data_IF_270353094402
#
_entry.id   IF_270353094402
#
_cell.length_a   1.000
_cell.length_b   1.000
_cell.length_c   1.000
_cell.angle_alpha   90.00
_cell.angle_beta   90.00
_cell.angle_gamma   90.00
#
_symmetry.space_group_name_H-M   'P 1'
#
loop_
_entity.id
_entity.type
_entity.pdbx_description
1 polymer ?
#
# COMPACT_ATOMS: atom_id res chain seq x y z
N UNK A 1 1.21 13.19 -6.27
CA UNK A 1 2.01 12.24 -5.20
C UNK A 1 1.28 11.42 -4.95
N UNK A 2 0.88 9.70 -4.82
CA UNK A 2 0.36 9.22 -4.13
C UNK A 2 0.52 9.06 -2.92
N UNK A 3 2.26 9.06 -2.17
CA UNK A 3 2.51 9.35 -0.69
C UNK A 3 1.93 10.40 -0.09
N UNK A 4 2.03 11.71 -0.40
CA UNK A 4 1.32 12.88 0.04
C UNK A 4 -0.38 12.81 0.38
N UNK A 5 -0.40 11.95 -0.55
CA UNK A 5 -2.49 11.95 -0.56
C UNK A 5 -2.46 11.05 0.68
N UNK A 6 -1.69 10.08 0.81
CA UNK A 6 -2.07 8.80 1.96
C UNK A 6 -1.53 9.51 2.94
N UNK A 7 -0.57 10.15 3.09
CA UNK A 7 -0.22 11.01 4.24
C UNK A 7 -1.11 11.70 5.07
N UNK A 8 -1.61 12.80 4.22
CA UNK A 8 -2.43 13.88 4.18
C UNK A 8 -3.88 13.20 4.61
N UNK A 9 -4.38 12.62 3.80
CA UNK A 9 -6.22 11.95 4.18
C UNK A 9 -5.78 11.32 5.30
N UNK A 10 -4.56 10.25 6.06
CA UNK A 10 -4.41 9.33 7.23
C UNK A 10 -4.25 10.16 8.33
N UNK A 11 -3.63 11.77 8.22
CA UNK A 11 -3.42 12.78 8.86
C UNK A 11 -4.77 13.48 9.13
N UNK A 12 -5.65 13.41 8.30
CA UNK A 12 -6.78 14.35 8.48
C UNK A 12 -8.14 13.36 9.21
N UNK A 13 -7.87 12.12 8.90
CA UNK A 13 -8.39 10.83 9.76
C UNK A 13 -7.78 11.01 10.92
N UNK A 14 -7.09 11.19 11.37
CA UNK A 14 -6.46 11.29 12.65
C UNK A 14 -6.80 12.79 13.45
N UNK A 15 -6.88 13.64 12.76
CA UNK A 15 -7.69 15.03 13.03
C UNK A 15 -9.06 14.97 13.44
N UNK A 16 -9.46 14.32 12.60
CA UNK A 16 -10.93 13.76 12.63
C UNK A 16 -11.21 12.84 14.42
N UNK A 17 -10.79 11.91 14.25
CA UNK A 17 -10.55 11.16 15.15
C UNK A 17 -10.45 11.73 16.38
N UNK A 18 -9.45 13.08 16.56
CA UNK A 18 -9.03 13.18 17.64
C UNK A 18 -10.05 14.26 18.19
N UNK A 19 -10.73 15.04 17.41
CA UNK A 19 -12.26 15.88 17.45
C UNK A 19 -13.65 15.00 17.85
N UNK A 20 -13.37 13.71 17.23
CA UNK A 20 -14.27 12.80 17.76
C UNK A 20 -14.63 13.00 18.90
N UNK A 21 -13.19 12.58 19.60
CA UNK A 21 -13.30 12.04 20.88
C UNK A 21 -13.28 13.24 21.60
N UNK A 22 -13.54 14.11 21.76
CA UNK A 22 -13.64 15.21 21.98
C UNK A 22 -15.09 15.97 22.30
N UNK A 23 -15.40 15.68 20.67
CA UNK A 23 -16.67 15.42 21.08
C UNK A 23 -17.99 14.32 21.81
N UNK A 24 -17.33 13.12 21.96
CA UNK A 24 -17.66 12.46 23.28
C UNK A 24 -17.41 12.28 24.31
N UNK A 25 -16.68 13.25 24.60
CA UNK A 25 -16.22 13.93 25.86
C UNK A 25 -16.91 14.96 25.94
N UNK A 26 -17.70 15.66 25.97
CA UNK A 26 -18.56 16.91 25.40
C UNK A 26 -17.29 17.89 25.57
N UNK A 27 -16.28 18.17 25.44
CA UNK A 27 -15.47 19.05 25.37
C UNK A 27 -15.59 19.41 23.89
N UNK A 28 -14.35 20.94 24.16
CA UNK A 28 -14.34 21.74 23.21
C UNK A 28 -13.61 21.08 21.86
N UNK A 29 -14.13 20.85 21.00
CA UNK A 29 -13.26 20.52 19.84
C UNK A 29 -12.11 20.41 19.00
N UNK A 30 -11.28 21.76 19.79
CA UNK A 30 -10.31 22.49 19.49
C UNK A 30 -9.61 22.50 20.45
N UNK A 31 -10.04 21.81 21.92
CA UNK A 31 -9.08 21.45 22.76
C UNK A 31 -7.95 20.87 22.60
N UNK A 32 -6.89 21.64 23.34
CA UNK A 32 -5.35 21.18 23.29
C UNK A 32 -4.91 20.79 21.78
N UNK A 33 -4.39 21.57 21.25
CA UNK A 33 -4.01 21.51 19.66
C UNK A 33 -2.61 21.46 19.74
N UNK A 34 -1.64 20.87 20.96
CA UNK A 34 -0.87 19.90 20.47
C UNK A 34 -1.24 18.06 20.61
N UNK A 35 -2.65 17.81 21.28
CA UNK A 35 -3.24 16.55 20.99
C UNK A 35 -3.54 16.19 19.17
N UNK A 36 -3.78 17.12 18.92
CA UNK A 36 -4.39 17.58 17.39
C UNK A 36 -3.78 17.04 16.48
N UNK A 37 -2.46 17.85 16.72
CA UNK A 37 -1.11 17.36 16.02
C UNK A 37 -0.25 16.11 16.38
N UNK A 38 -0.25 15.58 17.50
CA UNK A 38 0.13 14.23 17.85
C UNK A 38 -0.75 13.38 17.03
N UNK A 39 -2.01 13.24 17.05
CA UNK A 39 -2.93 12.46 16.65
C UNK A 39 -2.75 12.61 14.57
N UNK A 40 -2.55 14.01 14.45
CA UNK A 40 -2.30 14.17 12.88
C UNK A 40 -1.04 13.43 12.73
N UNK A 41 0.44 13.17 13.48
CA UNK A 41 1.04 12.99 13.13
C UNK A 41 1.36 11.22 13.27
N UNK A 42 0.60 10.82 13.86
CA UNK A 42 0.57 9.51 14.15
C UNK A 42 -0.23 8.79 13.43
N UNK A 43 -1.49 9.18 12.76
CA UNK A 43 -1.91 8.39 11.61
C UNK A 43 -1.24 8.76 10.29
N UNK A 44 -0.62 10.25 10.13
CA UNK A 44 -0.21 10.57 9.07
C UNK A 44 1.11 9.34 9.05
N UNK A 45 1.92 8.99 9.82
CA UNK A 45 3.10 7.95 9.69
C UNK A 45 2.37 6.14 9.86
N UNK A 46 0.87 5.91 10.01
CA UNK A 46 0.42 4.82 9.24
C UNK A 46 0.27 4.92 8.18
N UNK A 47 -0.46 6.56 7.50
CA UNK A 47 -0.59 6.81 6.16
C UNK A 47 1.12 6.38 5.11
N UNK A 48 2.30 6.93 5.90
CA UNK A 48 3.15 6.44 5.19
C UNK A 48 3.53 5.22 4.97
N UNK A 49 3.33 4.52 6.29
CA UNK A 49 3.75 3.08 5.82
C UNK A 49 2.90 2.16 5.02
N UNK A 50 1.17 2.34 5.34
CA UNK A 50 0.64 1.94 4.03
C UNK A 50 1.04 2.20 2.72
N UNK A 51 1.05 3.31 2.04
CA UNK A 51 2.32 3.53 1.12
C UNK A 51 3.22 2.96 0.44
N UNK A 52 4.18 2.56 1.80
CA UNK A 52 5.17 1.57 1.38
C UNK A 52 4.41 0.11 1.17
N UNK A 53 3.84 -0.08 2.04
CA UNK A 53 3.35 -1.86 1.64
C UNK A 53 3.07 -1.94 0.25
N UNK A 54 2.14 -0.74 0.17
CA UNK A 54 1.07 -1.01 -0.93
C UNK A 54 2.56 -1.22 -2.48
N UNK A 55 3.23 -0.39 -2.21
CA UNK A 55 4.53 -0.11 -3.43
C UNK A 55 5.17 -1.61 -3.16
N UNK A 56 5.49 -2.04 -1.92
CA UNK A 56 6.42 -3.10 -1.94
C UNK A 56 5.14 -4.38 -2.08
N UNK A 57 4.32 -4.81 -2.15
CA UNK A 57 3.26 -5.52 -2.97
C UNK A 57 3.23 -5.24 -4.21
N UNK A 58 3.17 -4.32 -4.84
CA UNK A 58 2.82 -4.35 -6.00
C UNK A 58 4.74 -5.00 -7.14
N UNK A 59 5.75 -4.48 -6.22
CA UNK A 59 6.74 -5.01 -7.03
C UNK A 59 6.84 -6.75 -6.92
N UNK A 60 6.61 -6.92 -5.58
CA UNK A 60 6.58 -8.71 -5.59
C UNK A 60 5.66 -9.11 -6.48
N UNK A 61 4.35 -8.64 -7.03
CA UNK A 61 3.68 -9.02 -7.76
C UNK A 61 4.04 -9.12 -9.34
N UNK A 62 4.29 -7.71 -9.36
CA UNK A 62 5.31 -7.77 -10.96
C UNK A 62 6.58 -8.85 -10.97
N UNK A 63 7.59 -9.05 -10.45
CA UNK A 63 8.13 -10.06 -9.97
C UNK A 63 7.88 -11.52 -10.63
N UNK A 64 6.58 -11.79 -9.56
CA UNK A 64 5.78 -12.76 -9.87
C UNK A 64 5.23 -13.10 -11.10
N UNK A 65 4.86 -12.24 -11.53
CA UNK A 65 4.03 -12.21 -12.85
C UNK A 65 5.52 -12.14 -14.13
N UNK A 66 6.51 -11.97 -13.75
CA UNK A 66 7.40 -11.87 -14.85
C UNK A 66 7.91 -13.20 -14.47
N UNK A 67 8.33 -13.84 -14.00
CA UNK A 67 8.84 -15.66 -13.47
C UNK A 67 8.05 -16.44 -14.05
N UNK A 68 6.50 -15.99 -14.12
CA UNK A 68 5.46 -17.02 -14.49
C UNK A 68 5.79 -16.73 -15.69
N UNK A 69 5.63 -15.87 -16.83
CA UNK A 69 5.78 -15.71 -17.92
C UNK A 69 6.78 -16.43 -18.67
N UNK A 70 8.35 -15.90 -18.09
CA UNK A 70 9.48 -16.83 -18.54
C UNK A 70 9.53 -18.72 -18.22
N UNK A 71 8.80 -19.01 -17.13
CA UNK A 71 8.69 -20.31 -17.08
C UNK A 71 7.32 -20.98 -18.00
N UNK A 72 6.55 -19.68 -18.70
CA UNK A 72 4.94 -20.37 -19.37
C UNK A 72 6.36 -20.41 -20.93
N UNK A 73 6.54 -19.32 -21.04
CA UNK A 73 7.66 -19.37 -22.13
C UNK A 73 8.77 -20.35 -22.51
N UNK A 74 9.59 -21.11 -21.50
CA UNK A 74 10.53 -22.13 -21.36
C UNK A 74 9.80 -23.44 -21.39
N UNK A 75 8.34 -23.53 -21.07
CA UNK A 75 7.59 -24.92 -21.15
C UNK A 75 7.38 -25.03 -22.60
N UNK A 76 6.57 -23.97 -23.59
CA UNK A 76 6.14 -23.96 -24.79
C UNK A 76 7.95 -23.85 -25.77
N UNK A 77 8.88 -23.51 -25.55
CA UNK A 77 10.26 -24.01 -26.29
C UNK A 77 10.61 -25.35 -26.07
N UNK A 78 10.35 -26.01 -24.86
CA UNK A 78 10.24 -27.37 -24.54
C UNK A 78 9.74 -28.15 -25.28
N UNK A 79 8.16 -28.35 -25.47
CA UNK A 79 7.61 -28.47 -25.93
C UNK A 79 7.59 -28.58 -27.36
N UNK A 80 7.94 -27.39 -28.58
CA UNK A 80 8.36 -27.16 -29.75
C UNK A 80 9.50 -28.49 -29.85
N UNK A 81 10.62 -28.51 -29.13
CA UNK A 81 11.86 -29.19 -29.17
C UNK A 81 11.30 -30.58 -29.18
N UNK A 82 10.53 -30.87 -28.13
CA UNK A 82 10.28 -32.29 -28.26
C UNK A 82 9.26 -32.96 -29.57
N UNK A 83 8.40 -31.77 -29.60
CA UNK A 83 7.83 -32.11 -31.19
C UNK A 83 8.40 -32.10 -32.07
N UNK A 84 9.80 -31.50 -32.50
CA UNK A 84 10.52 -31.65 -33.57
C UNK A 84 11.32 -32.55 -33.47
N UNK A 85 11.78 -33.06 -32.29
CA UNK A 85 12.46 -34.73 -32.32
C UNK A 85 11.38 -35.72 -32.48
N UNK A 86 10.71 -35.79 -32.32
CA UNK A 86 9.27 -36.94 -32.50
C UNK A 86 9.04 -36.69 -34.28
N UNK A 87 9.55 -35.86 -34.94
CA UNK A 87 9.22 -35.72 -36.63
C UNK A 87 10.28 -35.73 -37.04
N UNK A 88 11.72 -35.49 -37.14
CA UNK A 88 12.73 -35.88 -37.28
C UNK A 88 13.45 -37.56 -37.10
#
# INVERSE_FOLDING_TARGET
>A
MPLFANILGFSAFGLAARMGQLGIQRRNLLENPGGHLISMGVFGFIGYWAYKWDTRSAELIAEKRAALTERRRQQIAKAEEAEGAALS
#
